data_IF_086904013510
#
_entry.id   IF_086904013510
#
_cell.length_a   1.000
_cell.length_b   1.000
_cell.length_c   1.000
_cell.angle_alpha   90.00
_cell.angle_beta   90.00
_cell.angle_gamma   90.00
#
_symmetry.space_group_name_H-M   'P 1'
#
loop_
_entity.id
_entity.type
_entity.pdbx_description
1 polymer ?
#
# COMPACT_ATOMS: atom_id res chain seq x y z
N UNK A 1 14.56 16.47 49.55
CA UNK A 1 14.17 15.16 48.01
C UNK A 1 13.84 15.73 47.22
N UNK A 2 14.13 15.83 45.91
CA UNK A 2 13.55 16.32 44.90
C UNK A 2 13.21 14.91 43.98
N UNK A 3 12.19 14.68 42.81
CA UNK A 3 12.12 13.86 42.47
C UNK A 3 11.70 13.93 41.06
N UNK A 4 12.46 12.87 40.11
CA UNK A 4 12.29 12.61 38.91
C UNK A 4 11.55 11.64 38.14
N UNK A 5 11.02 11.39 37.11
CA UNK A 5 10.84 10.15 36.34
C UNK A 5 11.02 10.19 34.76
N UNK A 6 11.43 9.13 34.44
CA UNK A 6 11.74 9.23 32.87
C UNK A 6 10.48 8.79 31.81
N UNK A 7 9.52 8.95 32.98
CA UNK A 7 7.96 8.60 32.18
C UNK A 7 7.93 10.12 31.06
N UNK A 8 7.42 9.48 30.22
CA UNK A 8 7.74 11.38 28.65
C UNK A 8 6.12 11.83 29.32
N UNK A 9 5.29 10.89 29.90
CA UNK A 9 3.95 11.55 29.91
C UNK A 9 4.21 12.84 30.99
N UNK A 10 3.33 13.30 31.62
CA UNK A 10 3.54 13.55 32.40
C UNK A 10 2.95 13.54 33.67
N UNK A 11 3.88 12.50 34.83
CA UNK A 11 3.70 11.91 35.68
C UNK A 11 3.59 12.73 36.81
N UNK A 12 2.51 12.30 37.81
CA UNK A 12 2.27 12.84 39.11
C UNK A 12 3.24 12.79 40.23
N UNK A 13 4.68 13.95 40.51
CA UNK A 13 5.50 13.36 41.32
C UNK A 13 5.24 14.13 42.20
N UNK A 14 5.65 13.89 43.88
CA UNK A 14 5.58 14.55 45.19
C UNK A 14 6.53 15.41 44.74
N UNK A 15 6.06 16.94 45.51
CA UNK A 15 6.53 18.16 45.60
C UNK A 15 7.81 18.27 46.39
N UNK A 16 9.14 18.83 46.41
CA UNK A 16 10.33 18.49 47.51
C UNK A 16 10.02 18.60 48.89
N UNK A 17 10.51 17.62 49.60
CA UNK A 17 10.33 17.45 50.93
C UNK A 17 11.40 17.26 51.64
N UNK A 18 11.01 17.88 52.50
CA UNK A 18 12.41 17.26 53.54
C UNK A 18 12.14 15.69 54.11
N UNK A 19 13.10 14.97 54.87
CA UNK A 19 12.83 13.77 55.37
C UNK A 19 13.07 13.70 56.81
N UNK A 20 11.90 14.07 58.09
CA UNK A 20 12.48 14.65 59.21
C UNK A 20 12.51 12.60 59.58
N UNK A 21 13.27 12.91 60.65
CA UNK A 21 13.59 11.53 60.99
C UNK A 21 14.06 10.41 60.08
N UNK A 22 14.74 10.93 58.87
CA UNK A 22 15.50 10.27 57.95
C UNK A 22 14.80 9.01 57.12
N UNK A 23 13.38 9.23 56.81
CA UNK A 23 12.21 8.42 56.74
C UNK A 23 11.11 9.49 56.20
N UNK A 24 10.40 9.13 55.01
CA UNK A 24 8.86 9.54 54.95
C UNK A 24 8.09 8.92 53.82
N UNK A 25 7.09 8.77 53.69
CA UNK A 25 6.14 8.17 52.54
C UNK A 25 5.47 9.07 52.35
N UNK A 26 5.63 9.02 50.51
CA UNK A 26 4.91 9.56 50.06
C UNK A 26 3.78 8.69 48.68
N UNK A 27 2.85 9.47 49.05
CA UNK A 27 1.88 9.04 48.10
C UNK A 27 1.27 10.23 46.57
N UNK A 28 0.36 9.70 45.96
CA UNK A 28 0.66 9.66 44.55
C UNK A 28 1.04 10.50 43.66
N UNK A 29 1.70 9.26 43.59
CA UNK A 29 2.55 9.05 42.69
C UNK A 29 2.00 8.70 41.71
N UNK A 30 1.42 8.91 40.35
CA UNK A 30 0.81 8.44 39.02
C UNK A 30 2.20 8.22 37.59
N UNK A 31 2.17 7.34 37.36
CA UNK A 31 2.96 6.90 36.07
C UNK A 31 1.75 6.30 34.96
N UNK A 32 2.04 6.42 33.86
CA UNK A 32 1.06 6.24 32.64
C UNK A 32 2.02 5.16 31.91
N UNK A 33 3.23 5.34 31.52
CA UNK A 33 4.26 4.78 30.37
C UNK A 33 4.24 3.54 30.60
N UNK A 34 3.92 1.96 29.72
CA UNK A 34 4.41 0.96 30.25
C UNK A 34 5.29 0.30 29.54
N UNK A 35 6.60 -0.69 29.93
CA UNK A 35 5.49 -1.87 30.97
C UNK A 35 6.74 -1.11 31.94
N UNK A 36 7.51 -0.12 32.56
CA UNK A 36 8.34 -0.22 33.83
C UNK A 36 8.63 1.51 33.68
N UNK A 37 8.43 2.35 34.30
CA UNK A 37 9.22 4.01 34.83
C UNK A 37 9.88 3.49 36.13
N UNK A 38 11.16 4.47 35.90
CA UNK A 38 12.37 4.98 37.17
C UNK A 38 11.79 5.89 37.84
N UNK A 39 11.51 6.03 38.84
CA UNK A 39 11.58 6.98 39.76
C UNK A 39 13.09 7.05 40.95
N UNK A 40 13.64 8.24 40.60
CA UNK A 40 15.09 9.15 41.36
C UNK A 40 14.26 10.07 41.93
N UNK A 41 15.19 9.53 43.74
CA UNK A 41 14.75 10.68 44.26
C UNK A 41 16.45 11.34 44.78
N UNK A 42 16.23 12.85 44.35
CA UNK A 42 17.58 13.26 44.86
C UNK A 42 17.40 14.40 46.18
N UNK A 43 18.62 14.49 46.79
CA UNK A 43 18.74 15.40 47.94
C UNK A 43 19.18 16.82 47.43
N UNK A 44 18.19 17.87 47.96
CA UNK A 44 18.22 19.11 47.21
C UNK A 44 19.18 20.06 47.32
N UNK A 45 19.94 19.20 48.66
CA UNK A 45 21.06 20.34 49.18
C UNK A 45 21.67 19.25 48.83
N UNK A 46 22.60 18.27 49.05
CA UNK A 46 23.85 17.41 48.63
C UNK A 46 23.21 16.09 47.55
N UNK A 47 23.39 16.89 46.19
CA UNK A 47 23.03 16.08 45.16
C UNK A 47 23.32 15.02 44.92
N UNK A 48 24.62 14.41 45.21
CA UNK A 48 25.07 12.97 45.17
C UNK A 48 24.19 12.03 45.93
N UNK A 49 23.46 12.47 46.75
CA UNK A 49 22.95 11.44 47.67
C UNK A 49 21.48 11.25 46.96
N UNK A 50 21.29 10.13 46.02
CA UNK A 50 20.43 9.80 45.33
C UNK A 50 20.02 8.54 45.50
N UNK A 51 18.44 7.88 45.28
CA UNK A 51 18.10 6.48 45.33
C UNK A 51 17.44 6.05 44.34
N UNK A 52 17.01 5.31 43.59
CA UNK A 52 16.53 5.27 42.24
C UNK A 52 15.52 3.02 42.39
N UNK A 53 14.33 3.18 41.77
CA UNK A 53 13.61 2.33 41.84
C UNK A 53 12.81 2.44 40.54
N UNK A 54 12.49 1.24 39.66
CA UNK A 54 11.17 0.59 39.19
C UNK A 54 10.43 0.04 39.28
N UNK A 55 8.90 0.83 38.76
CA UNK A 55 7.85 0.64 39.41
C UNK A 55 6.94 0.08 37.78
N UNK A 56 6.87 -0.76 37.59
CA UNK A 56 6.11 -1.87 36.91
C UNK A 56 4.91 -1.04 36.30
N UNK A 57 4.52 -0.32 35.20
CA UNK A 57 3.35 0.19 34.96
C UNK A 57 2.56 -0.67 33.93
N UNK A 58 1.18 -1.55 34.70
CA UNK A 58 -0.07 -2.11 33.89
C UNK A 58 -0.31 -0.90 32.63
N UNK A 59 -0.31 -1.59 31.68
CA UNK A 59 -1.10 -0.62 30.58
C UNK A 59 -2.77 -0.63 30.81
N UNK A 60 -3.64 0.29 30.90
CA UNK A 60 -5.05 0.31 30.68
C UNK A 60 -5.68 -0.20 29.62
N UNK A 61 -6.82 -0.30 29.94
CA UNK A 61 -7.89 -1.00 28.92
C UNK A 61 -7.75 -0.03 27.24
N UNK A 62 -8.15 -0.68 26.51
CA UNK A 62 -7.48 -0.25 25.12
C UNK A 62 -9.01 0.57 24.94
N UNK A 63 -8.39 1.88 24.48
CA UNK A 63 -9.16 2.70 23.71
C UNK A 63 -9.04 2.79 22.47
N UNK A 64 -8.16 2.33 21.43
CA UNK A 64 -7.81 2.66 20.33
C UNK A 64 -7.23 1.32 19.44
N UNK A 65 -6.85 1.48 18.02
CA UNK A 65 -6.18 0.63 17.70
C UNK A 65 -5.16 1.32 16.99
N UNK A 66 -4.03 0.99 17.11
CA UNK A 66 -2.77 1.41 15.82
C UNK A 66 -2.78 0.13 14.86
N UNK A 67 -2.68 0.94 13.72
CA UNK A 67 -2.50 -0.48 12.81
C UNK A 67 -0.79 0.28 11.75
N UNK A 68 -0.81 -0.48 11.46
CA UNK A 68 0.95 -0.26 10.43
C UNK A 68 0.67 -1.16 8.91
N UNK A 69 0.50 -1.15 7.96
CA UNK A 69 1.76 -1.98 6.70
C UNK A 69 2.29 -1.46 6.11
N UNK A 70 3.34 -2.03 5.25
CA UNK A 70 3.80 -1.62 3.99
C UNK A 70 3.70 -0.46 3.84
N UNK A 71 4.46 0.28 3.17
CA UNK A 71 3.84 1.58 2.74
C UNK A 71 5.14 1.91 1.77
N UNK A 72 5.20 1.99 0.09
CA UNK A 72 4.00 1.08 -0.69
C UNK A 72 3.62 -0.08 -0.29
N UNK A 73 2.34 -1.28 -0.70
CA UNK A 73 2.28 -2.19 -1.38
C UNK A 73 2.34 -2.23 -2.71
N UNK A 74 2.61 -3.59 -3.38
CA UNK A 74 2.17 -4.02 -4.56
C UNK A 74 1.19 -4.94 -4.62
N UNK A 75 0.16 -4.23 -6.03
CA UNK A 75 -0.98 -5.03 -6.05
C UNK A 75 -0.75 -6.25 -6.82
N UNK A 76 -1.49 -7.45 -6.12
CA UNK A 76 -1.07 -8.87 -6.50
C UNK A 76 -0.28 -9.60 -5.44
N UNK A 77 0.62 -8.86 -4.45
CA UNK A 77 1.73 -9.56 -3.78
C UNK A 77 1.45 -9.51 -2.20
N UNK A 78 1.04 -10.60 -1.62
CA UNK A 78 0.99 -10.58 0.11
C UNK A 78 1.47 -9.73 0.55
N UNK A 79 1.09 -8.89 1.92
CA UNK A 79 1.69 -8.42 3.04
C UNK A 79 0.70 -8.47 4.31
N UNK A 80 1.66 -8.31 4.88
CA UNK A 80 0.44 -8.11 6.51
C UNK A 80 0.09 -6.51 7.03
N UNK A 81 -0.77 -5.77 7.68
CA UNK A 81 -1.33 -5.02 8.55
C UNK A 81 -1.20 -6.09 10.16
N UNK A 82 -0.38 -5.24 10.60
CA UNK A 82 0.06 -5.04 12.26
C UNK A 82 -1.41 -4.12 12.81
N UNK A 83 -2.11 -4.71 13.89
CA UNK A 83 -2.74 -4.16 14.66
C UNK A 83 -2.56 -4.22 16.32
N UNK A 84 -2.32 -3.41 17.12
CA UNK A 84 -1.90 -3.53 17.83
C UNK A 84 -3.23 -2.69 18.52
N UNK A 85 -3.97 -3.02 19.88
CA UNK A 85 -4.34 -2.58 21.22
C UNK A 85 -4.02 -1.57 22.22
N UNK A 86 -4.37 -0.30 21.79
CA UNK A 86 -3.55 0.40 22.57
C UNK A 86 -4.67 1.49 23.70
N UNK A 87 -4.04 1.84 25.29
CA UNK A 87 -4.50 3.21 25.95
C UNK A 87 -4.85 3.99 25.45
N UNK A 88 -5.26 4.93 26.21
CA UNK A 88 -5.27 6.70 26.07
C UNK A 88 -3.66 6.97 26.05
N UNK A 89 -2.67 6.46 26.90
CA UNK A 89 -1.26 6.76 26.70
C UNK A 89 -0.61 6.04 25.58
N UNK A 90 -1.30 5.18 24.22
CA UNK A 90 -0.82 4.43 23.94
C UNK A 90 0.07 3.03 24.22
N UNK A 91 0.17 2.90 25.26
CA UNK A 91 0.84 1.40 25.82
C UNK A 91 -0.02 0.23 24.96
N UNK A 92 0.50 -0.74 24.89
CA UNK A 92 -0.12 -1.85 24.55
C UNK A 92 -0.83 -2.21 25.41
N UNK A 93 -2.19 -2.97 25.48
CA UNK A 93 -3.21 -3.36 26.33
C UNK A 93 -2.76 -5.08 25.94
N UNK A 94 -2.04 -5.30 26.88
CA UNK A 94 -1.81 -6.65 26.85
C UNK A 94 -2.68 -8.06 26.92
N UNK A 95 -3.59 -7.49 28.34
CA UNK A 95 -4.84 -8.33 28.55
C UNK A 95 -6.03 -8.21 27.33
N UNK A 96 -5.79 -7.22 26.28
CA UNK A 96 -7.10 -7.42 25.56
C UNK A 96 -7.14 -8.38 24.51
N UNK A 97 -7.53 -9.21 24.44
CA UNK A 97 -8.37 -10.38 23.65
C UNK A 97 -9.23 -9.86 22.50
N UNK A 98 -9.83 -8.97 22.67
CA UNK A 98 -10.96 -8.70 21.28
C UNK A 98 -10.85 -9.15 20.15
N UNK A 99 -11.66 -9.54 19.43
CA UNK A 99 -11.79 -9.44 17.84
C UNK A 99 -12.18 -8.46 17.05
N UNK A 100 -10.98 -8.42 16.12
CA UNK A 100 -11.01 -7.11 14.68
C UNK A 100 -11.59 -7.61 13.74
N UNK A 101 -12.14 -6.75 13.32
CA UNK A 101 -12.57 -6.96 11.62
C UNK A 101 -11.75 -5.76 10.97
N UNK A 102 -11.19 -6.36 9.98
CA UNK A 102 -10.22 -5.66 8.95
C UNK A 102 -11.06 -4.87 8.07
N UNK A 103 -11.24 -4.32 7.50
CA UNK A 103 -12.28 -3.33 6.27
C UNK A 103 -10.81 -2.41 5.22
N UNK A 104 -11.14 -1.85 4.02
CA UNK A 104 -10.86 -1.23 3.47
C UNK A 104 -11.83 -0.08 3.63
N UNK A 105 -10.87 1.27 3.21
CA UNK A 105 -11.31 2.64 3.00
C UNK A 105 -12.10 2.96 1.83
N UNK A 106 -11.54 1.99 0.90
CA UNK A 106 -12.21 2.54 -0.66
C UNK A 106 -11.86 0.59 -1.00
N UNK A 107 -13.41 0.39 -1.41
CA UNK A 107 -13.02 -1.49 -1.82
C UNK A 107 -12.22 -1.51 -3.18
N UNK A 108 -11.77 -2.28 -2.65
CA UNK A 108 -10.68 -3.08 -4.04
C UNK A 108 -11.67 -4.82 -4.25
N UNK A 109 -12.45 -4.47 -5.43
CA UNK A 109 -13.15 -5.59 -5.86
C UNK A 109 -12.40 -7.18 -6.02
N UNK A 110 -10.76 -7.06 -6.10
CA UNK A 110 -9.85 -7.85 -6.03
C UNK A 110 -9.13 -8.45 -5.19
N UNK A 111 -9.50 -7.42 -3.95
CA UNK A 111 -8.74 -7.69 -2.69
C UNK A 111 -8.58 -9.27 -2.06
N UNK A 112 -7.80 -9.90 -1.02
CA UNK A 112 -8.21 -10.54 -0.07
C UNK A 112 -8.20 -10.29 1.36
N UNK A 113 -9.02 -10.20 1.80
CA UNK A 113 -9.26 -9.42 3.22
C UNK A 113 -8.95 -10.69 4.26
N UNK A 114 -8.54 -10.59 5.42
CA UNK A 114 -8.51 -11.61 6.48
C UNK A 114 -9.72 -11.87 7.24
N UNK A 115 -10.59 -12.78 7.41
CA UNK A 115 -11.50 -13.01 8.97
C UNK A 115 -11.55 -12.07 9.77
N UNK A 116 -12.20 -12.19 10.40
CA UNK A 116 -12.50 -11.95 11.64
C UNK A 116 -11.47 -12.45 12.59
N UNK A 117 -10.62 -11.65 13.43
CA UNK A 117 -9.53 -12.55 14.26
C UNK A 117 -8.88 -11.90 15.64
N UNK A 118 -9.18 -13.02 17.10
CA UNK A 118 -8.81 -12.14 18.33
C UNK A 118 -7.26 -11.83 18.34
N UNK A 119 -7.05 -10.84 18.87
CA UNK A 119 -5.43 -10.15 19.43
C UNK A 119 -5.12 -11.30 20.65
N UNK A 120 -3.77 -11.39 20.43
CA UNK A 120 -3.14 -12.29 21.29
C UNK A 120 -2.16 -10.99 22.00
N UNK A 121 -2.09 -11.12 23.30
CA UNK A 121 -0.84 -10.18 23.94
C UNK A 121 -1.03 -8.46 23.64
N UNK A 122 -2.91 -7.85 23.06
CA UNK A 122 -2.69 -6.98 22.64
C UNK A 122 -1.97 -6.70 21.03
N UNK A 123 -1.21 -7.92 20.07
CA UNK A 123 -1.28 -7.87 19.11
C UNK A 123 -1.85 -8.54 18.16
N UNK A 124 -1.70 -8.22 16.54
CA UNK A 124 -1.97 -9.33 15.82
C UNK A 124 -1.35 -9.26 14.25
N UNK A 125 -1.21 -10.13 13.55
CA UNK A 125 -0.65 -9.74 12.02
C UNK A 125 -1.65 -10.34 10.98
N UNK A 126 -2.64 -9.47 10.37
CA UNK A 126 -3.36 -9.47 9.44
C UNK A 126 -3.11 -9.47 7.98
N UNK A 127 -3.13 -10.90 7.43
CA UNK A 127 -1.83 -11.07 5.82
C UNK A 127 -3.43 -10.82 5.61
N UNK A 128 -3.15 -10.20 3.86
CA UNK A 128 -4.16 -9.63 2.71
C UNK A 128 -3.33 -9.27 1.67
N UNK A 129 -4.41 -9.42 0.35
CA UNK A 129 -3.70 -9.04 -0.84
C UNK A 129 -4.71 -7.94 -1.36
N UNK A 130 -4.00 -6.84 -1.78
CA UNK A 130 -4.57 -6.09 -3.01
C UNK A 130 -4.47 -6.28 -4.29
N UNK A 131 -5.82 -6.20 -4.79
CA UNK A 131 -5.50 -6.78 -6.01
C UNK A 131 -5.81 -5.04 -7.40
N UNK A 132 -6.09 -4.34 -6.70
CA UNK A 132 -6.06 -3.04 -7.68
C UNK A 132 -5.11 -1.75 -6.92
N UNK A 133 -4.75 -1.43 -7.93
CA UNK A 133 -3.92 0.22 -7.37
C UNK A 133 -5.09 0.96 -6.76
N UNK A 134 -6.22 0.90 -6.94
CA UNK A 134 -7.49 2.59 -6.86
C UNK A 134 -6.67 3.68 -7.38
N UNK A 135 -7.93 4.24 -6.96
CA UNK A 135 -7.57 5.99 -7.48
C UNK A 135 -7.40 6.70 -6.15
N UNK A 136 -5.50 6.92 -6.15
CA UNK A 136 -4.80 8.10 -4.56
C UNK A 136 -4.59 6.77 -3.25
N UNK A 137 -4.52 7.78 -2.32
CA UNK A 137 -4.24 6.86 -1.01
C UNK A 137 -4.95 5.71 -0.23
N UNK A 138 -4.69 4.39 -0.29
CA UNK A 138 -5.71 3.41 0.51
C UNK A 138 -5.45 3.44 1.92
N UNK A 139 -6.81 2.74 2.45
CA UNK A 139 -6.60 2.77 4.03
C UNK A 139 -6.70 1.23 4.34
N UNK A 140 -6.46 0.87 5.35
CA UNK A 140 -6.62 -0.25 6.24
C UNK A 140 -7.39 0.31 7.88
N UNK A 141 -8.55 -0.17 7.39
CA UNK A 141 -9.16 -0.05 9.21
C UNK A 141 -9.42 -1.27 9.84
N UNK A 142 -8.97 -1.11 11.09
CA UNK A 142 -9.49 -2.20 11.98
C UNK A 142 -10.43 -1.78 12.85
N UNK A 143 -11.38 -2.33 13.54
CA UNK A 143 -12.53 -1.98 14.37
C UNK A 143 -12.90 -3.50 14.98
N UNK A 144 -12.89 -3.34 16.56
CA UNK A 144 -13.30 -4.38 17.50
C UNK A 144 -14.80 -4.49 17.18
N UNK A 145 -15.00 -5.83 16.73
CA UNK A 145 -16.77 -6.42 16.67
C UNK A 145 -17.40 -6.14 17.35
N UNK A 146 -17.53 -6.16 18.65
CA UNK A 146 -18.60 -5.46 19.83
C UNK A 146 -18.09 -4.06 20.37
N UNK A 147 -17.20 -3.61 20.22
CA UNK A 147 -16.79 -2.15 20.83
C UNK A 147 -16.26 -1.45 19.39
N UNK A 148 -17.27 -0.86 18.72
CA UNK A 148 -17.18 -0.21 17.59
C UNK A 148 -16.13 1.19 17.68
N UNK A 149 -16.04 1.98 18.78
CA UNK A 149 -15.42 2.98 18.85
C UNK A 149 -13.72 2.49 19.16
N UNK A 150 -13.66 0.76 19.70
CA UNK A 150 -12.54 0.67 19.57
C UNK A 150 -11.71 0.51 18.35
N UNK A 151 -10.92 1.33 17.39
CA UNK A 151 -11.00 1.53 15.98
C UNK A 151 -9.80 2.11 15.68
N UNK A 152 -8.88 1.59 14.50
CA UNK A 152 -7.37 2.28 14.39
C UNK A 152 -7.27 2.28 12.60
N UNK A 153 -6.76 3.45 12.01
CA UNK A 153 -6.45 3.35 10.46
C UNK A 153 -5.20 3.49 10.40
N UNK A 154 -4.71 3.33 8.93
CA UNK A 154 -3.44 3.15 8.39
C UNK A 154 -3.77 4.17 7.13
N UNK A 155 -2.75 4.95 6.44
CA UNK A 155 -2.99 5.19 4.77
C UNK A 155 -1.70 4.55 3.99
N UNK A 156 -1.93 4.59 2.90
CA UNK A 156 -0.87 3.68 2.42
C UNK A 156 -0.89 4.08 0.79
N UNK A 157 0.21 3.60 -0.15
CA UNK A 157 0.26 3.89 -1.37
C UNK A 157 0.29 2.50 -1.96
N UNK A 158 -0.99 2.22 -3.00
CA UNK A 158 -0.59 0.58 -3.47
C UNK A 158 0.27 1.35 -5.08
N UNK A 159 0.89 0.48 -5.44
CA UNK A 159 1.84 0.31 -6.73
C UNK A 159 1.32 -0.82 -7.88
N UNK A 160 0.97 -0.84 -8.85
CA UNK A 160 0.97 -1.91 -9.78
C UNK A 160 2.13 -2.81 -9.70
N UNK A 161 1.46 -4.33 -10.36
CA UNK A 161 2.32 -5.19 -10.48
C UNK A 161 3.28 -5.05 -11.64
N UNK A 162 4.38 -6.35 -11.69
CA UNK A 162 4.59 -6.05 -12.98
C UNK A 162 3.92 -6.15 -14.09
N UNK A 163 4.10 -6.10 -15.35
CA UNK A 163 3.48 -5.94 -16.78
C UNK A 163 3.81 -7.49 -16.89
N UNK A 164 2.59 -8.15 -17.52
CA UNK A 164 2.62 -9.25 -17.94
C UNK A 164 2.11 -9.63 -18.78
N UNK A 165 1.10 -9.12 -19.81
CA UNK A 165 0.43 -8.79 -20.75
C UNK A 165 0.35 -7.03 -21.49
N UNK A 166 0.57 -6.89 -22.94
CA UNK A 166 0.13 -5.83 -23.29
C UNK A 166 -1.89 -5.48 -23.43
N UNK A 167 -2.36 -4.65 -23.77
CA UNK A 167 -3.40 -4.45 -23.92
C UNK A 167 -3.35 -3.10 -25.14
N UNK A 168 -3.99 -3.03 -26.25
CA UNK A 168 -4.38 -2.57 -26.92
C UNK A 168 -5.88 -1.29 -26.90
N UNK A 169 -5.84 -0.39 -26.90
CA UNK A 169 -7.15 1.20 -27.13
C UNK A 169 -6.19 2.23 -28.45
N UNK A 170 -7.36 2.81 -28.88
CA UNK A 170 -7.60 3.79 -29.90
C UNK A 170 -7.44 3.26 -31.09
N UNK A 171 -7.62 2.19 -31.18
CA UNK A 171 -8.53 1.27 -32.22
C UNK A 171 -9.21 1.75 -32.61
N UNK A 172 -9.22 2.08 -34.50
CA UNK A 172 -10.56 2.47 -34.90
C UNK A 172 -11.37 1.00 -35.33
N UNK A 173 -12.42 1.49 -35.69
CA UNK A 173 -13.74 0.10 -35.53
C UNK A 173 -13.15 -0.72 -37.19
N UNK A 174 -12.67 -0.10 -37.92
CA UNK A 174 -12.27 -0.43 -39.06
C UNK A 174 -11.04 0.45 -39.71
N UNK A 175 -10.62 0.10 -40.55
CA UNK A 175 -9.26 1.13 -41.42
C UNK A 175 -9.63 0.88 -42.69
N UNK A 176 -9.19 1.60 -43.61
CA UNK A 176 -9.44 1.74 -44.57
C UNK A 176 -7.84 1.11 -45.30
N UNK A 177 -7.77 0.44 -46.42
CA UNK A 177 -6.64 -0.24 -47.23
C UNK A 177 -5.20 0.68 -47.60
N UNK A 178 -4.54 0.83 -47.01
CA UNK A 178 -3.19 1.43 -47.49
C UNK A 178 -3.88 3.12 -46.22
N UNK A 179 -4.53 3.30 -45.28
CA UNK A 179 -4.46 4.31 -44.82
C UNK A 179 -3.93 4.47 -43.54
N UNK A 180 -3.26 5.52 -42.82
CA UNK A 180 -2.42 5.16 -41.47
C UNK A 180 -3.65 5.24 -40.90
N UNK A 181 -3.32 4.80 -39.38
CA UNK A 181 -4.42 4.68 -38.12
C UNK A 181 -2.71 4.81 -37.12
N UNK A 182 -4.05 5.43 -35.61
CA UNK A 182 -3.36 4.81 -34.49
C UNK A 182 -3.31 3.73 -33.13
N UNK A 183 -2.56 3.67 -32.73
CA UNK A 183 -2.67 2.31 -31.46
C UNK A 183 -2.05 2.71 -30.77
N UNK A 184 -2.48 2.57 -29.31
CA UNK A 184 -1.93 2.78 -28.22
C UNK A 184 -2.18 1.82 -27.44
N UNK A 185 -0.53 1.36 -26.72
CA UNK A 185 -0.26 0.03 -26.38
C UNK A 185 0.09 0.71 -24.57
N UNK A 186 -0.76 -0.30 -24.20
CA UNK A 186 -0.69 -0.08 -22.88
C UNK A 186 0.04 -1.85 -21.73
N UNK A 187 1.46 -1.37 -21.05
CA UNK A 187 1.81 -2.47 -20.49
C UNK A 187 0.71 -2.75 -19.00
N UNK A 188 0.29 -4.07 -18.64
CA UNK A 188 -1.19 -4.06 -17.88
C UNK A 188 -0.16 -5.46 -17.43
N UNK A 189 -0.24 -5.07 -15.87
CA UNK A 189 0.13 -6.51 -14.66
C UNK A 189 -1.16 -7.48 -14.97
N UNK A 190 -0.86 -8.76 -13.59
CA UNK A 190 -1.58 -9.67 -13.90
C UNK A 190 -3.08 -9.38 -13.50
N UNK A 191 -2.92 -8.45 -12.54
CA UNK A 191 -4.55 -8.11 -12.21
C UNK A 191 -5.30 -6.64 -12.87
N UNK A 192 -4.47 -6.46 -14.58
CA UNK A 192 -4.82 -5.72 -15.27
C UNK A 192 -4.69 -4.15 -14.89
N UNK A 193 -3.87 -3.85 -13.71
CA UNK A 193 -3.62 -2.63 -13.35
C UNK A 193 -2.46 -2.51 -14.89
N UNK A 194 -2.84 -0.63 -14.69
CA UNK A 194 -1.28 -0.10 -15.80
C UNK A 194 0.23 -0.70 -14.92
N UNK A 195 0.62 -1.07 -15.78
CA UNK A 195 1.86 -1.38 -14.86
C UNK A 195 3.04 0.14 -15.22
N UNK A 196 2.82 1.34 -14.06
CA UNK A 196 3.59 2.44 -14.45
C UNK A 196 5.11 2.22 -14.63
N UNK A 197 5.87 1.45 -14.05
CA UNK A 197 7.17 1.63 -13.88
C UNK A 197 7.41 0.32 -15.52
N UNK A 198 6.63 -0.03 -16.17
CA UNK A 198 7.00 -0.73 -17.67
C UNK A 198 8.14 -0.20 -18.17
N UNK A 199 9.13 -0.40 -18.70
CA UNK A 199 10.53 -0.24 -19.12
C UNK A 199 10.87 -0.96 -20.41
N UNK A 200 9.89 -2.18 -21.04
CA UNK A 200 10.64 -3.10 -21.70
C UNK A 200 10.18 -2.43 -23.17
N UNK A 201 10.72 -2.96 -23.98
CA UNK A 201 10.59 -2.98 -25.47
C UNK A 201 9.54 -3.81 -26.46
N UNK A 202 8.65 -3.41 -26.79
CA UNK A 202 7.59 -3.64 -27.79
C UNK A 202 7.96 -3.47 -29.30
N UNK A 203 8.20 -5.00 -29.56
CA UNK A 203 8.10 -5.43 -31.41
C UNK A 203 6.95 -5.47 -31.91
N UNK A 204 6.99 -4.78 -32.82
CA UNK A 204 5.32 -5.45 -34.31
C UNK A 204 5.37 -6.27 -34.97
N UNK A 205 4.66 -6.93 -34.99
CA UNK A 205 4.25 -7.86 -36.44
C UNK A 205 2.53 -7.71 -36.51
N UNK A 206 2.48 -7.95 -37.95
CA UNK A 206 1.25 -8.48 -38.83
C UNK A 206 0.75 -9.15 -39.77
N UNK A 207 -0.20 -10.24 -39.55
CA UNK A 207 -0.73 -11.06 -40.81
C UNK A 207 -0.65 -10.17 -42.12
N UNK A 208 -0.70 -9.47 -42.43
CA UNK A 208 -0.85 -8.52 -43.81
C UNK A 208 0.04 -9.23 -44.58
N UNK A 209 0.08 -10.28 -45.60
CA UNK A 209 0.29 -10.62 -46.87
C UNK A 209 0.94 -9.43 -47.71
N UNK A 210 0.67 -8.09 -47.67
CA UNK A 210 1.56 -6.89 -48.02
C UNK A 210 2.45 -6.21 -47.00
N UNK A 211 2.89 -6.20 -47.24
CA UNK A 211 4.09 -5.68 -45.85
C UNK A 211 3.63 -4.52 -45.41
N UNK A 212 2.78 -4.61 -44.68
CA UNK A 212 2.37 -3.81 -43.25
C UNK A 212 3.12 -2.91 -43.26
N UNK A 213 2.51 -1.43 -43.44
CA UNK A 213 3.81 -0.76 -42.10
C UNK A 213 3.40 -0.30 -40.90
N UNK A 214 4.84 -0.90 -40.29
CA UNK A 214 4.66 -0.70 -38.87
C UNK A 214 5.71 0.20 -38.02
N UNK A 215 5.22 0.85 -37.26
CA UNK A 215 6.35 1.68 -36.20
C UNK A 215 7.56 0.71 -35.95
N UNK A 216 8.83 1.28 -35.92
CA UNK A 216 10.08 0.56 -35.31
C UNK A 216 9.53 0.32 -33.83
N UNK A 217 10.28 -0.60 -33.43
CA UNK A 217 10.30 -0.99 -31.96
C UNK A 217 10.68 -0.23 -30.67
N UNK A 218 9.72 0.22 -30.17
CA UNK A 218 9.55 0.71 -28.90
C UNK A 218 10.10 1.00 -27.39
N UNK A 219 10.88 0.91 -26.73
CA UNK A 219 11.13 0.91 -25.62
C UNK A 219 10.47 1.95 -24.99
N UNK A 220 9.81 1.40 -23.76
CA UNK A 220 8.62 2.70 -22.89
C UNK A 220 10.15 3.17 -22.03
N UNK A 221 9.22 4.29 -21.73
CA UNK A 221 10.16 4.94 -20.60
C UNK A 221 9.00 4.98 -19.67
N UNK A 222 9.87 5.60 -18.38
CA UNK A 222 9.15 5.79 -16.71
C UNK A 222 8.17 7.14 -17.18
N UNK A 223 8.46 8.42 -18.19
CA UNK A 223 7.26 8.85 -18.91
C UNK A 223 5.89 8.60 -19.23
N UNK A 224 6.07 7.33 -20.37
CA UNK A 224 5.23 6.47 -20.83
C UNK A 224 4.15 6.04 -19.43
N UNK A 225 4.52 5.98 -18.28
CA UNK A 225 3.76 5.28 -17.18
C UNK A 225 3.33 4.08 -17.45
N UNK A 226 3.69 3.40 -18.89
CA UNK A 226 3.36 1.93 -18.88
C UNK A 226 2.21 2.10 -20.16
N UNK A 227 2.30 3.41 -20.57
CA UNK A 227 1.61 3.63 -21.88
C UNK A 227 2.04 4.61 -23.28
N UNK A 228 2.27 3.76 -24.16
CA UNK A 228 2.59 4.73 -25.18
C UNK A 228 1.55 4.36 -26.66
N UNK A 229 1.29 5.97 -27.17
CA UNK A 229 0.54 6.16 -28.55
C UNK A 229 1.36 6.20 -29.59
N UNK A 230 0.98 5.90 -30.36
CA UNK A 230 1.96 5.74 -32.20
C UNK A 230 0.89 6.31 -32.79
N UNK A 231 0.67 7.44 -32.99
CA UNK A 231 0.16 8.45 -33.75
C UNK A 231 -0.08 7.99 -35.33
N UNK A 232 -0.94 7.72 -35.84
CA UNK A 232 -0.74 7.19 -37.70
C UNK A 232 0.24 6.54 -38.29
N UNK A 233 1.11 5.73 -37.16
CA UNK A 233 2.02 4.84 -37.46
C UNK A 233 1.85 3.07 -37.87
N UNK A 234 0.77 2.64 -38.39
CA UNK A 234 -0.23 1.94 -39.10
C UNK A 234 -0.47 1.72 -40.00
N UNK A 235 -0.33 0.83 -41.28
CA UNK A 235 -1.02 0.69 -42.51
C UNK A 235 -1.17 -0.31 -42.73
N UNK A 236 -2.63 -1.13 -42.60
CA UNK A 236 -3.03 -2.10 -43.32
C UNK A 236 -3.56 -2.03 -44.72
N UNK A 237 -3.51 -2.97 -45.54
CA UNK A 237 -3.70 -3.28 -47.35
C UNK A 237 -4.23 -4.24 -47.50
N UNK A 238 -4.85 -5.56 -47.17
CA UNK A 238 -5.25 -6.70 -47.30
C UNK A 238 -6.41 -6.87 -46.76
N UNK A 239 -7.78 -6.57 -47.01
CA UNK A 239 -9.11 -6.98 -46.89
C UNK A 239 -9.41 -8.66 -46.54
N UNK A 240 -10.06 -9.23 -45.87
CA UNK A 240 -11.08 -8.47 -45.00
C UNK A 240 -10.55 -7.90 -43.35
N UNK A 241 -9.32 -8.48 -42.95
CA UNK A 241 -9.05 -8.35 -41.47
C UNK A 241 -7.54 -8.64 -41.89
N UNK A 242 -6.54 -7.68 -40.61
CA UNK A 242 -5.62 -8.38 -40.81
C UNK A 242 -4.97 -8.17 -38.83
N UNK A 243 -4.48 -9.20 -38.39
CA UNK A 243 -3.85 -9.15 -36.92
C UNK A 243 -2.76 -8.20 -36.96
N UNK A 244 -2.53 -7.60 -35.82
CA UNK A 244 -1.65 -6.81 -35.49
C UNK A 244 -1.31 -7.30 -34.08
N UNK A 245 0.36 -8.03 -34.03
CA UNK A 245 0.62 -7.96 -32.54
C UNK A 245 1.86 -7.43 -32.26
N UNK A 246 1.44 -6.87 -30.70
CA UNK A 246 2.75 -6.63 -30.00
C UNK A 246 3.70 -7.51 -28.95
N UNK A 247 4.82 -7.64 -29.00
CA UNK A 247 5.32 -8.98 -28.41
C UNK A 247 6.71 -7.78 -27.75
N UNK A 248 6.71 -8.19 -26.34
CA UNK A 248 7.94 -7.74 -25.64
C UNK A 248 9.00 -8.60 -26.12
N UNK A 249 10.08 -7.95 -26.49
CA UNK A 249 11.15 -8.47 -27.26
C UNK A 249 12.81 -9.04 -26.22
N UNK A 250 12.29 -9.30 -24.84
CA UNK A 250 12.89 -9.98 -24.00
C UNK A 250 11.87 -10.87 -23.58
N UNK A 251 10.41 -10.50 -22.92
CA UNK A 251 9.79 -11.35 -22.43
C UNK A 251 8.45 -11.71 -23.41
N UNK A 252 8.58 -12.33 -24.09
CA UNK A 252 7.79 -12.83 -25.05
C UNK A 252 6.27 -12.93 -24.57
N UNK A 253 6.00 -13.77 -23.48
CA UNK A 253 5.26 -13.84 -22.91
C UNK A 253 3.82 -12.54 -22.52
N UNK A 254 4.46 -11.21 -22.77
CA UNK A 254 4.28 -10.00 -22.92
C UNK A 254 3.57 -9.88 -23.74
N UNK A 255 2.54 -9.98 -24.43
CA UNK A 255 2.01 -9.67 -25.57
C UNK A 255 0.52 -9.46 -25.96
N UNK A 256 0.26 -9.21 -26.87
CA UNK A 256 -1.63 -8.95 -27.33
C UNK A 256 -1.50 -8.77 -28.48
N UNK A 257 -3.10 -9.56 -28.70
CA UNK A 257 -3.07 -9.30 -30.26
C UNK A 257 -4.31 -9.23 -30.82
N UNK A 258 -4.36 -8.12 -31.82
CA UNK A 258 -6.06 -7.83 -32.38
C UNK A 258 -6.49 -8.33 -33.57
N UNK A 259 -7.04 -8.09 -34.16
CA UNK A 259 -7.78 -8.61 -35.25
C UNK A 259 -8.45 -7.12 -35.90
N UNK A 260 -7.76 -6.69 -36.83
CA UNK A 260 -8.24 -5.19 -37.12
C UNK A 260 -9.16 -5.33 -38.79
N UNK A 261 -10.26 -5.10 -38.77
CA UNK A 261 -10.93 -5.21 -39.89
C UNK A 261 -10.72 -4.27 -41.13
N UNK A 262 -10.34 -4.50 -42.24
CA UNK A 262 -9.46 -3.64 -43.25
C UNK A 262 -10.71 -3.54 -44.65
N UNK A 263 -11.12 -2.39 -44.43
CA UNK A 263 -12.03 -1.92 -45.83
C UNK A 263 -11.32 -1.82 -46.91
N UNK A 264 -11.87 -2.02 -48.08
CA UNK A 264 -10.99 -1.74 -49.70
C UNK A 264 -10.86 -0.01 -49.64
N UNK A 265 -9.65 0.22 -50.27
CA UNK A 265 -9.31 1.47 -50.60
C UNK A 265 -10.52 2.29 -51.65
N UNK A 266 -11.26 3.20 -51.55
CA UNK A 266 -11.71 3.77 -52.97
C UNK A 266 -11.29 3.62 -53.95
N UNK A 267 -12.00 3.11 -55.20
CA UNK A 267 -11.78 2.56 -56.24
C UNK A 267 -11.27 4.53 -57.17
N UNK A 268 -9.99 4.11 -57.02
CA UNK A 268 -9.76 5.52 -58.35
C UNK A 268 -9.66 4.57 -59.51
N UNK A 269 -10.36 6.03 -60.16
CA UNK A 269 -10.74 5.90 -61.57
C UNK A 269 -9.63 5.62 -62.35
N UNK A 270 -9.39 4.75 -62.85
CA UNK A 270 -7.76 5.10 -64.09
C UNK A 270 -8.65 6.09 -65.19
#
# INVERSE_FOLDING_TARGET
MHFTSLDPHPAALPGDSPLPGGVKTFTGIMLFTAPSQSITATDTVTASITGSTNVVVTPLAATHFSVTTPNPVTAGIPFNATVTAQDQYNNTATSYAGTVKITLGTADPKATLPGNATLTNGVKLFPMVLGTVGSGSQSVIATDTVTASITGTVFFSVNPGVATQYFFDLLPASVTAGASFTLRVTALDANGNRATGYTGTAHFTSSDPHPATLPADYTFTVADGGRHAFPLAFKLFVTPSQTITATDTVTASIKFSVSEPVNPAATSKL
#
